data_IF_153835754345
#
_entry.id   IF_153835754345
#
_cell.length_a   1.000
_cell.length_b   1.000
_cell.length_c   1.000
_cell.angle_alpha   90.00
_cell.angle_beta   90.00
_cell.angle_gamma   90.00
#
_symmetry.space_group_name_H-M   'P 1'
#
loop_
_entity.id
_entity.type
_entity.pdbx_description
1 polymer ?
#
# COMPACT_ATOMS: atom_id res chain seq x y z
N UNK A 1 -15.00 -6.01 9.55
CA UNK A 1 -14.40 -6.28 8.00
C UNK A 1 -13.80 -5.06 7.52
N UNK A 2 -12.55 -4.71 6.87
CA UNK A 2 -12.15 -3.34 6.03
C UNK A 2 -12.40 -4.39 4.48
N UNK A 3 -12.82 -4.06 3.76
CA UNK A 3 -13.31 -4.35 2.49
C UNK A 3 -11.79 -3.76 1.29
N UNK A 4 -11.24 -4.45 0.24
CA UNK A 4 -10.45 -3.95 -0.89
C UNK A 4 -10.91 -4.21 -1.99
N UNK A 5 -11.41 -3.35 -2.78
CA UNK A 5 -11.75 -3.61 -4.36
C UNK A 5 -10.70 -2.67 -5.19
N UNK A 6 -10.38 -3.02 -6.66
CA UNK A 6 -9.64 -2.77 -7.61
C UNK A 6 -8.88 -3.86 -7.93
N UNK A 7 -7.68 -3.43 -7.53
CA UNK A 7 -6.39 -3.85 -7.94
C UNK A 7 -6.35 -4.75 -6.91
N UNK A 8 -6.30 -5.88 -6.54
CA UNK A 8 -6.37 -6.51 -5.50
C UNK A 8 -5.18 -7.76 -5.57
N UNK A 9 -3.75 -7.60 -5.10
CA UNK A 9 -2.38 -8.27 -5.28
C UNK A 9 -2.88 -9.85 -5.26
N UNK A 10 -4.06 -10.08 -4.59
CA UNK A 10 -3.89 -11.66 -4.50
C UNK A 10 -4.10 -12.23 -6.01
N UNK A 11 -4.73 -11.47 -6.72
CA UNK A 11 -4.92 -12.52 -8.03
C UNK A 11 -3.96 -11.66 -9.09
N UNK A 12 -3.21 -11.33 -8.81
CA UNK A 12 -1.92 -10.87 -9.89
C UNK A 12 -2.42 -12.10 -11.15
N UNK A 13 -1.90 -13.08 -10.79
CA UNK A 13 -2.32 -13.53 -12.41
C UNK A 13 -3.38 -13.93 -13.37
N UNK A 14 -4.71 -13.55 -12.18
CA UNK A 14 -5.81 -13.48 -12.76
C UNK A 14 -6.02 -12.07 -13.77
N UNK A 15 -5.29 -11.01 -13.24
CA UNK A 15 -5.04 -9.67 -13.53
C UNK A 15 -4.78 -9.37 -14.89
N UNK A 16 -3.46 -10.20 -14.83
CA UNK A 16 -2.64 -10.14 -15.84
C UNK A 16 -0.67 -8.96 -15.56
N UNK A 17 -0.87 -9.27 -14.15
CA UNK A 17 -0.24 -8.11 -13.55
C UNK A 17 -0.60 -6.82 -12.35
N UNK A 18 0.17 -6.19 -11.77
CA UNK A 18 -0.63 -4.88 -11.17
C UNK A 18 -0.98 -3.74 -12.17
N UNK A 19 -1.98 -4.26 -12.89
CA UNK A 19 -2.53 -3.08 -13.86
C UNK A 19 -3.74 -2.09 -13.13
N UNK A 20 -3.79 -0.98 -13.65
CA UNK A 20 -4.89 -0.14 -13.01
C UNK A 20 -6.37 -0.89 -14.08
N UNK A 21 -7.29 -0.95 -12.55
CA UNK A 21 -8.66 -1.12 -13.12
C UNK A 21 -9.76 -0.06 -12.73
N UNK A 22 -10.72 -0.40 -13.86
CA UNK A 22 -11.74 0.47 -14.01
C UNK A 22 -11.75 1.97 -14.93
N UNK A 23 -10.81 1.33 -16.33
CA UNK A 23 -10.50 1.86 -17.57
C UNK A 23 -11.78 1.75 -18.13
N UNK A 24 -12.89 0.83 -18.25
CA UNK A 24 -13.07 0.47 -19.26
C UNK A 24 -14.74 0.58 -18.11
N UNK A 25 -16.16 1.35 -19.28
CA UNK A 25 -17.40 1.03 -18.46
C UNK A 25 -17.48 0.15 -17.32
N UNK A 26 -17.52 -0.49 -18.50
CA UNK A 26 -18.32 -2.24 -17.44
C UNK A 26 -17.43 -2.33 -16.44
N UNK A 27 -16.25 -2.23 -16.22
CA UNK A 27 -15.45 -2.56 -15.27
C UNK A 27 -15.88 -1.46 -14.17
N UNK A 28 -16.06 -0.21 -14.06
CA UNK A 28 -16.14 1.08 -13.49
C UNK A 28 -17.83 0.46 -12.79
N UNK A 29 -18.41 0.57 -13.27
CA UNK A 29 -19.75 -0.35 -12.75
C UNK A 29 -19.72 -1.51 -11.55
N UNK A 30 -18.71 -2.84 -12.64
CA UNK A 30 -18.18 -3.52 -11.70
C UNK A 30 -17.97 -3.31 -9.68
N UNK A 31 -16.81 -2.20 -10.59
CA UNK A 31 -16.32 -1.75 -8.71
C UNK A 31 -17.11 -0.68 -7.95
N UNK A 32 -18.17 -0.28 -8.49
CA UNK A 32 -18.93 0.25 -7.61
C UNK A 32 -19.72 -0.59 -7.14
N UNK A 33 -20.33 -1.51 -8.07
CA UNK A 33 -21.33 -2.48 -7.60
C UNK A 33 -20.46 -3.49 -6.09
N UNK A 34 -19.48 -3.65 -6.72
CA UNK A 34 -18.61 -4.76 -5.40
C UNK A 34 -18.40 -3.96 -4.19
N UNK A 35 -18.05 -2.64 -4.24
CA UNK A 35 -17.84 -1.27 -2.94
C UNK A 35 -18.88 -1.35 -2.17
N UNK A 36 -19.86 -1.16 -3.15
CA UNK A 36 -21.36 -1.26 -2.02
C UNK A 36 -21.86 -2.80 -1.85
N UNK A 37 -21.57 -3.85 -2.43
CA UNK A 37 -22.01 -5.21 -1.99
C UNK A 37 -21.05 -5.27 -0.65
N UNK A 38 -19.34 -5.40 -0.27
CA UNK A 38 -18.56 -5.12 0.53
C UNK A 38 -19.23 -4.05 2.13
N UNK A 39 -20.00 -2.98 1.62
CA UNK A 39 -20.53 -2.03 2.67
C UNK A 39 -21.59 -2.90 3.19
N UNK A 40 -22.44 -3.37 2.47
CA UNK A 40 -23.87 -4.03 2.65
C UNK A 40 -23.70 -5.52 3.56
N UNK A 41 -22.77 -5.27 3.04
CA UNK A 41 -22.24 -6.91 4.08
C UNK A 41 -21.62 -6.69 5.19
N UNK A 42 -21.32 -5.24 5.47
CA UNK A 42 -21.01 -4.42 7.33
C UNK A 42 -19.81 -4.04 7.15
N UNK A 43 -18.75 -4.27 6.10
CA UNK A 43 -17.16 -3.68 6.04
C UNK A 43 -17.99 -2.23 7.05
N UNK A 44 -16.54 -1.88 7.53
CA UNK A 44 -16.24 -0.98 8.35
C UNK A 44 -15.66 0.42 7.80
N UNK A 45 -15.05 0.19 6.87
CA UNK A 45 -14.17 1.05 5.88
C UNK A 45 -13.80 -0.17 4.51
N UNK A 46 -13.33 0.55 3.36
CA UNK A 46 -12.83 -0.21 2.09
C UNK A 46 -11.50 0.81 1.53
N UNK A 47 -10.52 -0.36 1.46
CA UNK A 47 -9.25 0.15 0.51
C UNK A 47 -9.76 -0.06 -0.99
N UNK A 48 -9.41 1.18 -1.68
CA UNK A 48 -9.63 1.35 -3.49
C UNK A 48 -8.23 1.44 -3.99
N UNK A 49 -8.00 0.53 -4.13
CA UNK A 49 -6.38 0.04 -5.16
C UNK A 49 -6.61 0.22 -6.11
N UNK A 50 -5.16 0.63 -7.08
CA UNK A 50 -4.79 1.11 -8.20
C UNK A 50 -6.02 1.55 -9.30
N UNK A 51 -6.81 2.72 -9.24
CA UNK A 51 -8.03 2.61 -10.13
C UNK A 51 -7.91 4.59 -10.63
N UNK A 52 -8.63 4.93 -11.46
CA UNK A 52 -8.60 6.23 -12.00
C UNK A 52 -9.28 6.89 -10.91
N UNK A 53 -8.79 8.41 -10.86
CA UNK A 53 -8.93 8.98 -9.55
C UNK A 53 -10.95 9.46 -9.39
N UNK A 54 -11.03 9.76 -10.43
CA UNK A 54 -12.65 9.93 -11.05
C UNK A 54 -13.53 8.75 -10.37
N UNK A 55 -12.85 7.53 -10.92
CA UNK A 55 -14.07 6.10 -10.51
C UNK A 55 -13.62 6.63 -8.61
N UNK A 56 -12.22 6.48 -7.79
CA UNK A 56 -12.36 6.29 -6.52
C UNK A 56 -13.06 7.63 -6.01
N UNK A 57 -12.96 9.00 -6.73
CA UNK A 57 -13.99 10.09 -5.82
C UNK A 57 -15.37 9.42 -5.98
N UNK A 58 -16.12 8.57 -7.39
CA UNK A 58 -17.24 8.36 -7.56
C UNK A 58 -17.94 7.18 -6.20
N UNK A 59 -16.97 6.65 -5.99
CA UNK A 59 -17.27 5.44 -4.84
C UNK A 59 -17.41 5.89 -3.83
N UNK A 60 -15.89 7.02 -3.15
CA UNK A 60 -16.19 7.07 -2.00
C UNK A 60 -17.33 8.65 -1.78
N UNK A 61 -18.01 8.89 -2.62
CA UNK A 61 -19.08 9.94 -2.53
C UNK A 61 -20.64 9.19 -2.32
N UNK A 62 -20.65 8.11 -2.74
CA UNK A 62 -21.40 7.17 -2.46
C UNK A 62 -21.64 6.02 -1.29
N UNK A 63 -20.08 5.65 -0.90
CA UNK A 63 -20.54 4.73 0.72
C UNK A 63 -20.77 5.61 1.38
N UNK A 64 -21.29 5.17 2.73
CA UNK A 64 -21.50 5.55 3.89
C UNK A 64 -19.88 5.75 4.72
N UNK A 65 -19.75 4.29 4.40
CA UNK A 65 -18.27 4.21 5.17
C UNK A 65 -16.94 4.69 4.77
N UNK A 66 -15.85 4.97 5.35
CA UNK A 66 -14.30 5.47 5.09
C UNK A 66 -13.89 4.85 4.09
N UNK A 67 -13.28 5.38 2.71
CA UNK A 67 -12.21 4.90 2.10
C UNK A 67 -10.97 5.21 2.29
N UNK A 68 -10.35 4.15 1.72
CA UNK A 68 -8.54 4.33 2.03
C UNK A 68 -7.77 4.00 0.73
N UNK A 69 -7.30 5.31 0.08
CA UNK A 69 -7.14 5.02 -1.17
C UNK A 69 -5.38 4.42 -1.09
N UNK A 70 -5.27 3.88 -2.21
CA UNK A 70 -3.36 3.41 -2.26
C UNK A 70 -3.48 3.55 -3.91
N UNK A 71 -2.98 4.46 -4.88
CA UNK A 71 -2.96 4.75 -6.29
C UNK A 71 -4.29 4.80 -6.58
N UNK A 72 -5.58 5.41 -6.24
CA UNK A 72 -6.61 6.08 -6.30
C UNK A 72 -6.79 7.14 -6.39
N UNK A 73 -5.64 7.96 -6.16
CA UNK A 73 -6.14 9.87 -6.21
C UNK A 73 -6.24 10.01 -4.65
N UNK A 74 -6.57 11.63 -4.16
CA UNK A 74 -6.82 12.19 -3.40
C UNK A 74 -8.36 12.12 -2.75
N UNK A 75 -8.98 12.08 -3.40
CA UNK A 75 -10.62 11.61 -3.90
C UNK A 75 -11.00 11.25 -2.59
N UNK A 76 -9.89 10.14 -1.75
CA UNK A 76 -10.46 8.67 -1.04
C UNK A 76 -10.17 9.62 0.62
N UNK A 77 -10.83 9.03 1.81
CA UNK A 77 -11.14 9.46 2.82
C UNK A 77 -9.64 9.71 4.02
N UNK A 78 -8.93 8.76 3.75
CA UNK A 78 -7.89 8.56 3.86
C UNK A 78 -6.83 8.00 2.92
N UNK A 79 -5.67 7.73 3.00
CA UNK A 79 -4.34 6.97 2.43
C UNK A 79 -3.55 5.60 2.73
N UNK A 80 -3.14 4.64 2.37
CA UNK A 80 -1.70 4.11 2.61
C UNK A 80 -1.18 4.19 1.74
N UNK A 81 0.13 3.69 2.35
CA UNK A 81 0.90 3.05 1.24
C UNK A 81 2.19 2.27 2.47
N UNK A 82 2.40 1.21 1.40
CA UNK A 82 3.53 0.00 2.30
C UNK A 82 4.57 1.06 2.61
N UNK A 83 5.29 0.72 4.11
CA UNK A 83 5.95 1.33 4.37
C UNK A 83 7.41 1.47 3.89
N UNK A 84 7.88 0.51 3.58
CA UNK A 84 9.13 0.10 2.78
C UNK A 84 9.46 0.73 1.56
N UNK A 85 8.38 0.96 0.99
CA UNK A 85 8.35 1.73 -0.42
C UNK A 85 8.23 3.66 0.17
N UNK A 86 7.49 4.05 1.45
CA UNK A 86 7.60 5.08 1.75
C UNK A 86 8.84 5.73 1.85
N UNK A 87 9.46 4.64 2.86
CA UNK A 87 10.71 5.01 3.58
C UNK A 87 12.18 4.79 2.35
N UNK A 88 11.94 4.39 1.02
CA UNK A 88 12.79 4.23 0.19
C UNK A 88 13.74 2.91 0.38
N UNK A 89 13.42 1.91 1.34
CA UNK A 89 14.11 0.75 1.67
C UNK A 89 14.34 -0.38 0.07
N UNK A 90 13.14 -0.04 -0.77
CA UNK A 90 13.86 -0.83 -2.07
C UNK A 90 13.86 0.05 -2.71
N UNK A 91 14.62 -0.04 -4.19
CA UNK A 91 15.13 0.74 -4.90
C UNK A 91 14.55 0.11 -6.45
N UNK A 92 14.58 -1.51 -6.62
CA UNK A 92 14.56 -1.88 -7.75
C UNK A 92 12.85 -2.39 -8.24
N UNK A 93 11.91 -1.82 -7.33
CA UNK A 93 10.86 -1.72 -7.45
C UNK A 93 10.07 -0.24 -7.03
N UNK A 94 9.03 0.96 -8.16
CA UNK A 94 8.99 1.82 -7.50
C UNK A 94 7.65 1.99 -8.39
N UNK A 95 6.39 2.02 -7.24
CA UNK A 95 4.81 2.05 -8.16
C UNK A 95 4.98 3.40 -8.20
N UNK A 96 4.33 3.71 -9.35
CA UNK A 96 4.28 5.16 -9.86
C UNK A 96 3.29 5.91 -8.92
N UNK A 97 2.38 5.60 -8.05
CA UNK A 97 1.30 6.36 -6.95
C UNK A 97 2.25 6.48 -5.73
N UNK A 98 3.60 5.61 -5.46
CA UNK A 98 4.59 6.22 -4.18
C UNK A 98 5.62 7.27 -4.33
N UNK A 99 5.17 8.33 -4.02
CA UNK A 99 6.04 9.13 -3.19
C UNK A 99 6.81 9.40 -2.07
N UNK A 100 8.28 8.88 -2.31
CA UNK A 100 9.11 8.70 -1.19
C UNK A 100 9.05 9.93 -0.83
N UNK A 101 9.25 9.71 1.09
CA UNK A 101 9.51 10.51 2.36
C UNK A 101 10.59 10.12 2.97
N UNK A 102 11.64 9.30 2.18
CA UNK A 102 12.76 9.16 2.87
C UNK A 102 13.53 8.44 2.07
N UNK A 103 14.95 8.26 2.22
CA UNK A 103 15.73 7.18 1.55
C UNK A 103 16.59 6.63 2.47
N UNK A 104 16.26 5.84 3.11
CA UNK A 104 16.55 4.65 4.04
C UNK A 104 17.62 3.26 3.61
N UNK A 105 17.56 3.02 2.58
CA UNK A 105 18.23 1.73 1.96
C UNK A 105 19.34 2.38 2.59
N UNK A 106 20.70 2.97 2.16
CA UNK A 106 22.11 3.16 2.61
C UNK A 106 21.89 2.78 4.10
N UNK A 107 21.32 3.90 4.96
CA UNK A 107 21.45 4.24 6.43
C UNK A 107 20.89 2.69 6.71
N UNK A 108 20.04 2.13 6.83
CA UNK A 108 20.00 0.87 7.30
C UNK A 108 20.98 -0.33 6.75
N UNK A 109 21.32 -0.12 5.39
CA UNK A 109 22.34 -1.31 5.03
C UNK A 109 23.88 -0.79 5.56
N UNK A 110 24.26 0.47 5.81
CA UNK A 110 25.27 0.39 6.87
C UNK A 110 25.29 0.22 8.38
N UNK A 111 23.93 0.39 8.79
CA UNK A 111 24.13 -0.05 9.79
C UNK A 111 24.09 -1.56 10.14
N UNK A 112 23.68 -2.27 9.25
CA UNK A 112 23.60 -3.96 9.50
C UNK A 112 25.24 -4.37 9.31
N UNK A 113 25.83 -4.04 8.36
CA UNK A 113 27.15 -3.75 8.40
C UNK A 113 27.58 -3.59 9.41
N UNK A 114 27.64 -2.57 10.29
CA UNK A 114 28.18 -1.87 11.28
C UNK A 114 28.12 -3.10 12.70
N UNK A 115 26.79 -3.21 12.75
CA UNK A 115 26.55 -4.46 13.68
C UNK A 115 26.86 -5.89 13.22
N UNK A 116 27.01 -6.31 11.83
CA UNK A 116 27.70 -7.59 11.95
C UNK A 116 28.99 -7.18 12.11
N UNK A 117 30.30 -6.75 11.81
CA UNK A 117 31.15 -6.55 12.00
C UNK A 117 31.43 -6.37 13.44
N UNK A 118 30.58 -5.52 14.18
CA UNK A 118 31.00 -5.71 15.94
C UNK A 118 30.99 -7.17 16.30
N UNK A 119 29.70 -7.48 15.97
CA UNK A 119 29.40 -9.17 16.55
C UNK A 119 30.21 -9.79 16.19
N UNK A 120 30.81 -9.97 14.79
CA UNK A 120 31.94 -10.71 14.51
C UNK A 120 33.55 -10.48 15.11
N UNK A 121 33.80 -9.22 15.38
CA UNK A 121 34.86 -8.88 16.52
C UNK A 121 34.95 -9.15 18.07
N UNK A 122 33.66 -9.46 18.11
CA UNK A 122 33.35 -9.47 19.46
C UNK A 122 33.16 -8.21 20.30
N UNK A 123 32.75 -7.06 19.80
CA UNK A 123 32.91 -6.07 20.33
C UNK A 123 31.29 -5.80 20.98
N UNK A 124 30.35 -5.96 20.26
CA UNK A 124 29.14 -6.23 20.79
C UNK A 124 28.80 -8.05 21.08
N UNK A 125 27.93 -8.26 22.20
CA UNK A 125 27.58 -7.26 23.26
C UNK A 125 29.14 -7.05 24.38
N UNK A 126 29.03 -5.58 24.23
CA UNK A 126 29.93 -4.91 25.34
C UNK A 126 29.58 -5.21 26.78
N UNK A 127 30.35 -4.84 27.49
CA UNK A 127 29.64 -4.56 29.52
C UNK A 127 28.74 -4.05 29.39
N UNK A 128 28.45 -2.56 28.64
CA UNK A 128 27.28 -1.67 29.03
C UNK A 128 26.11 -2.55 28.21
N UNK A 129 25.93 -3.48 27.52
CA UNK A 129 24.89 -4.66 27.07
C UNK A 129 24.54 -5.65 27.80
N UNK A 130 25.79 -6.15 29.00
CA UNK A 130 25.75 -7.32 29.59
C UNK A 130 24.87 -7.04 31.19
N UNK A 131 24.28 -8.17 31.19
CA UNK A 131 23.74 -8.33 32.94
C UNK A 131 24.84 -9.08 33.56
#
# INVERSE_FOLDING_TARGET
>A
VMGHVGLTPQSVHRMGGYRVQGKEEAQRQQLRDDARAVEEAGAFAVVLEGMPTDLAGEITEELTVPTIGIGAGPRCDGQILVMHDLLGLFEEFRPKFVKRFGELKRPVRDAIRAYADEVRRGKFPGREHSF
#
